data_IF_557009028973
#
_entry.id   IF_557009028973
#
_cell.length_a   1.000
_cell.length_b   1.000
_cell.length_c   1.000
_cell.angle_alpha   90.00
_cell.angle_beta   90.00
_cell.angle_gamma   90.00
#
_symmetry.space_group_name_H-M   'P 1'
#
loop_
_entity.id
_entity.type
_entity.pdbx_description
1 polymer ?
#
# COMPACT_ATOMS: atom_id res chain seq x y z
N UNK A 1 11.20 4.13 -9.75
CA UNK A 1 10.00 2.70 -10.63
C UNK A 1 9.08 2.94 -9.62
N UNK A 2 7.88 2.46 -10.72
CA UNK A 2 6.23 2.60 -9.82
C UNK A 2 6.12 0.69 -9.31
N UNK A 3 5.55 1.96 -7.76
CA UNK A 3 5.91 0.33 -6.77
C UNK A 3 4.86 -0.91 -7.57
N UNK A 4 4.04 -0.83 -8.01
CA UNK A 4 3.01 -2.20 -8.95
C UNK A 4 4.36 -2.97 -9.91
N UNK A 5 5.85 -2.52 -9.84
CA UNK A 5 6.62 -3.18 -10.93
C UNK A 5 7.61 -3.07 -10.05
N UNK A 6 7.68 -4.15 -9.20
CA UNK A 6 9.10 -4.39 -8.09
C UNK A 6 10.11 -4.92 -8.87
N UNK A 7 9.51 -5.61 -9.69
CA UNK A 7 10.73 -6.23 -10.42
C UNK A 7 12.14 -5.06 -11.47
N UNK A 8 11.14 -3.78 -11.53
CA UNK A 8 11.82 -2.91 -12.04
C UNK A 8 13.42 -2.66 -11.00
N UNK A 9 13.45 -2.61 -10.07
CA UNK A 9 14.39 -2.59 -9.02
C UNK A 9 15.62 -3.29 -9.42
N UNK A 10 15.30 -4.73 -9.81
CA UNK A 10 16.32 -5.94 -9.96
C UNK A 10 16.98 -5.60 -11.47
N UNK A 11 15.86 -4.96 -12.23
CA UNK A 11 16.97 -4.34 -13.61
C UNK A 11 17.67 -3.00 -12.97
N UNK A 12 17.61 -2.47 -12.53
CA UNK A 12 17.73 -0.77 -12.10
C UNK A 12 19.31 -1.46 -11.87
N UNK A 13 19.34 -2.63 -10.45
CA UNK A 13 20.31 -3.38 -10.08
C UNK A 13 21.29 -3.73 -10.83
N UNK A 14 20.84 -4.34 -11.94
CA UNK A 14 21.92 -5.20 -12.77
C UNK A 14 22.57 -3.94 -13.22
N UNK A 15 22.14 -2.77 -13.35
CA UNK A 15 23.10 -1.55 -14.39
C UNK A 15 23.75 -1.19 -13.08
N UNK A 16 23.93 -1.44 -11.95
CA UNK A 16 24.38 -0.43 -11.05
C UNK A 16 23.57 0.71 -10.69
N UNK A 17 22.99 1.14 -11.17
CA UNK A 17 21.50 2.37 -11.02
C UNK A 17 20.97 2.41 -9.76
N UNK A 18 20.72 3.55 -9.06
CA UNK A 18 19.60 3.94 -7.97
C UNK A 18 18.18 3.88 -8.31
N UNK A 19 17.79 2.99 -7.42
CA UNK A 19 16.49 2.43 -7.76
C UNK A 19 15.15 3.45 -6.70
N UNK A 20 14.81 4.57 -7.22
CA UNK A 20 14.07 4.99 -6.40
C UNK A 20 12.50 4.61 -6.34
N UNK A 21 12.05 4.36 -5.49
CA UNK A 21 10.55 3.66 -5.44
C UNK A 21 9.62 4.57 -4.95
N UNK A 22 8.76 4.82 -6.10
CA UNK A 22 7.87 5.46 -6.05
C UNK A 22 6.26 5.23 -6.29
N UNK A 23 5.30 5.82 -5.40
CA UNK A 23 3.98 5.33 -5.46
C UNK A 23 2.82 6.26 -6.17
N UNK A 24 2.25 5.81 -6.80
CA UNK A 24 1.15 6.52 -7.41
C UNK A 24 -0.27 6.84 -6.92
N UNK A 25 -0.34 6.19 -5.93
CA UNK A 25 -1.83 6.03 -4.89
C UNK A 25 -1.24 7.52 -4.27
N UNK A 26 -2.09 8.19 -3.12
CA UNK A 26 -2.00 8.88 -1.71
C UNK A 26 -1.27 7.89 -0.83
N UNK A 27 -0.58 9.08 -0.21
CA UNK A 27 0.31 8.24 1.07
C UNK A 27 -0.93 7.65 2.23
N UNK A 28 -1.58 8.23 2.23
CA UNK A 28 -3.13 7.42 3.16
C UNK A 28 -3.19 6.47 2.63
N UNK A 29 -3.43 6.01 1.89
CA UNK A 29 -3.84 4.79 0.99
C UNK A 29 -2.59 3.67 0.80
N UNK A 30 -1.64 4.13 0.63
CA UNK A 30 -0.33 3.17 0.67
C UNK A 30 -0.32 2.89 1.99
N UNK A 31 -0.49 3.97 2.99
CA UNK A 31 -0.01 3.31 4.71
C UNK A 31 -1.05 1.89 4.74
N UNK A 32 -2.42 2.31 4.62
CA UNK A 32 -3.38 1.12 4.45
C UNK A 32 -2.97 -0.15 4.11
N UNK A 33 -2.73 0.09 2.64
CA UNK A 33 -1.89 -1.41 2.59
C UNK A 33 -0.98 -1.91 2.57
N UNK A 34 -0.28 -1.02 3.55
CA UNK A 34 1.10 -1.77 3.81
C UNK A 34 0.78 -2.10 4.95
N UNK A 35 0.36 -1.52 6.17
CA UNK A 35 -0.48 -2.25 7.59
C UNK A 35 -1.06 -3.56 7.08
N UNK A 36 -2.26 -3.57 6.11
CA UNK A 36 -2.33 -4.90 6.26
C UNK A 36 -1.36 -5.97 5.45
N UNK A 37 -0.02 -5.33 4.54
CA UNK A 37 0.47 -6.65 4.00
C UNK A 37 1.34 -7.32 5.10
N UNK A 38 1.55 -6.65 5.77
CA UNK A 38 2.71 -6.37 7.36
C UNK A 38 1.66 -7.34 8.44
N UNK A 39 0.21 -7.38 8.36
CA UNK A 39 -0.95 -8.18 8.91
C UNK A 39 -1.21 -7.34 10.60
N UNK A 40 -0.77 -6.26 10.42
CA UNK A 40 -1.12 -5.23 11.28
C UNK A 40 -2.60 -4.68 11.24
N UNK A 41 -3.44 -4.89 10.11
CA UNK A 41 -4.94 -4.71 9.60
C UNK A 41 -5.29 -6.39 9.09
N UNK A 42 -6.51 -6.73 10.32
CA UNK A 42 -6.72 -8.27 9.46
C UNK A 42 -7.76 -7.86 8.80
N UNK A 43 -7.90 -9.12 7.63
CA UNK A 43 -8.93 -8.59 6.23
C UNK A 43 -9.93 -10.42 7.11
N UNK A 44 -12.06 -10.39 6.34
CA UNK A 44 -12.00 -8.67 6.11
C UNK A 44 -12.08 -8.00 6.79
N UNK A 45 -12.52 -6.65 6.78
CA UNK A 45 -12.55 -5.46 7.97
C UNK A 45 -13.86 -5.81 8.29
N UNK A 46 -14.90 -5.98 7.24
CA UNK A 46 -16.13 -6.09 7.71
C UNK A 46 -16.43 -7.21 8.69
N UNK A 47 -16.65 -7.51 10.06
CA UNK A 47 -17.04 -8.53 10.82
C UNK A 47 -18.03 -7.98 11.88
N UNK A 48 -18.34 -9.02 12.77
CA UNK A 48 -19.20 -9.06 14.03
C UNK A 48 -18.86 -7.83 14.95
N UNK A 49 -19.37 -6.31 14.50
CA UNK A 49 -18.05 -5.40 15.29
C UNK A 49 -17.97 -3.88 14.81
N UNK A 50 -17.85 -2.99 15.14
CA UNK A 50 -17.44 -2.06 14.57
C UNK A 50 -15.65 -1.96 14.67
N UNK A 51 -15.22 -2.28 13.17
CA UNK A 51 -13.34 -1.86 13.43
C UNK A 51 -13.44 -0.56 12.84
N UNK A 52 -12.71 -0.03 13.56
CA UNK A 52 -11.99 1.26 13.02
C UNK A 52 -10.67 1.08 12.64
N UNK A 53 -10.35 1.71 11.55
CA UNK A 53 -8.47 1.29 11.02
C UNK A 53 -7.68 2.48 11.43
N UNK A 54 -7.08 2.00 12.41
CA UNK A 54 -5.84 3.05 12.56
C UNK A 54 -4.12 2.95 12.13
N UNK A 55 -3.93 4.03 11.24
CA UNK A 55 -2.49 3.93 10.95
C UNK A 55 -1.63 5.60 11.45
N UNK A 56 -0.74 5.15 11.30
CA UNK A 56 -0.02 6.53 11.81
C UNK A 56 -0.22 7.89 10.37
N UNK A 57 -0.30 8.82 11.25
CA UNK A 57 -0.37 9.93 10.25
C UNK A 57 -1.55 10.41 9.44
N UNK A 58 -2.54 9.41 9.71
CA UNK A 58 -3.96 10.07 9.38
C UNK A 58 -5.48 9.43 10.19
N UNK A 59 -6.28 10.04 10.89
CA UNK A 59 -7.22 10.23 11.54
C UNK A 59 -7.92 8.50 11.31
N UNK A 60 -8.41 8.32 12.14
CA UNK A 60 -9.29 6.61 12.48
C UNK A 60 -10.18 6.62 11.29
N UNK A 61 -10.47 5.27 10.51
CA UNK A 61 -10.86 5.55 8.89
C UNK A 61 -11.73 4.61 9.59
N UNK A 62 -13.16 4.50 9.14
CA UNK A 62 -14.29 3.23 9.10
C UNK A 62 -13.97 2.38 7.92
N UNK A 63 -14.04 1.58 8.24
CA UNK A 63 -14.28 0.51 7.26
C UNK A 63 -14.70 1.05 5.76
N UNK A 64 -15.71 1.24 5.37
CA UNK A 64 -15.75 1.61 4.40
C UNK A 64 -14.81 3.37 3.69
N UNK A 65 -14.34 3.46 4.20
CA UNK A 65 -13.37 4.87 3.99
C UNK A 65 -12.34 4.23 3.11
N UNK A 66 -11.96 2.81 3.71
CA UNK A 66 -10.81 1.67 3.24
C UNK A 66 -10.42 1.53 2.27
N UNK A 67 -9.91 1.68 1.37
CA UNK A 67 -9.42 1.40 -0.07
C UNK A 67 -10.43 -0.02 -0.68
N UNK A 68 -11.55 0.27 -1.80
CA UNK A 68 -12.16 -0.66 -2.43
C UNK A 68 -11.60 -2.13 -2.53
N UNK A 69 -10.44 -2.51 -2.84
CA UNK A 69 -9.78 -3.89 -2.71
C UNK A 69 -9.99 -4.76 -1.20
N UNK A 70 -9.73 -3.47 0.24
CA UNK A 70 -9.78 -4.11 1.05
C UNK A 70 -11.26 -4.40 1.56
N UNK A 71 -12.35 -3.03 1.45
CA UNK A 71 -13.69 -2.98 1.75
C UNK A 71 -14.44 -4.12 1.13
N UNK A 72 -14.18 -4.28 -0.64
CA UNK A 72 -15.00 -5.38 -1.06
C UNK A 72 -13.64 -6.49 -0.68
N UNK A 73 -13.34 -6.70 -0.03
CA UNK A 73 -12.40 -8.08 0.22
C UNK A 73 -12.63 -9.18 -0.38
N UNK A 74 -12.17 -9.79 -1.20
CA UNK A 74 -12.09 -10.99 -2.43
C UNK A 74 -12.93 -10.17 -3.52
N UNK A 75 -13.36 -9.54 -3.83
CA UNK A 75 -14.36 -9.18 -5.17
C UNK A 75 -13.28 -8.92 -6.53
N UNK A 76 -12.09 -8.55 -5.96
CA UNK A 76 -11.16 -8.47 -7.26
C UNK A 76 -9.59 -9.21 -6.95
N UNK A 77 -9.31 -10.57 -6.83
CA UNK A 77 -8.29 -10.63 -6.14
C UNK A 77 -6.92 -10.69 -6.52
N UNK A 78 -7.02 -10.73 -7.93
CA UNK A 78 -5.99 -10.06 -9.03
C UNK A 78 -5.11 -8.77 -8.15
N UNK A 79 -6.06 -7.43 -8.50
CA UNK A 79 -5.35 -6.41 -8.21
C UNK A 79 -5.33 -6.05 -6.85
N UNK A 80 -6.13 -7.23 -5.59
CA UNK A 80 -5.68 -7.27 -4.42
C UNK A 80 -4.50 -7.36 -3.89
N UNK A 81 -3.81 -8.51 -4.85
CA UNK A 81 -2.28 -9.40 -4.93
C UNK A 81 -1.42 -8.12 -5.58
N UNK A 82 -1.67 -7.48 -6.78
CA UNK A 82 -0.60 -6.66 -7.07
C UNK A 82 -0.47 -5.00 -5.95
N UNK A 83 -1.71 -4.52 -5.35
CA UNK A 83 -1.54 -3.21 -4.53
C UNK A 83 -0.81 -4.15 -3.17
N UNK A 84 -0.56 -4.63 -2.59
CA UNK A 84 0.00 -5.60 -1.48
C UNK A 84 1.61 -5.95 -1.83
N UNK A 85 1.64 -6.46 -3.15
CA UNK A 85 3.14 -6.66 -3.54
C UNK A 85 3.92 -5.71 -3.91
N UNK A 86 3.28 -4.69 -3.99
CA UNK A 86 4.28 -3.28 -4.39
C UNK A 86 4.73 -2.71 -2.86
N UNK A 87 4.84 -3.58 -1.87
CA UNK A 87 5.84 -3.42 -0.73
C UNK A 87 6.52 -4.54 -0.62
N UNK A 88 6.73 -5.30 -1.59
CA UNK A 88 8.03 -6.60 -0.97
C UNK A 88 9.32 -6.20 -1.50
N UNK A 89 9.69 -5.09 -1.83
CA UNK A 89 10.98 -4.83 -1.58
C UNK A 89 11.33 -3.37 -1.53
N UNK A 90 10.02 -2.37 -0.65
CA UNK A 90 10.57 -1.60 -0.45
C UNK A 90 11.94 -1.43 0.60
N UNK A 91 12.44 -2.38 1.25
CA UNK A 91 13.64 -2.07 2.42
C UNK A 91 14.73 -2.30 1.23
N UNK A 92 14.74 -2.78 0.28
CA UNK A 92 15.75 -2.53 -0.74
C UNK A 92 16.09 -1.11 -1.80
N UNK A 93 14.75 -0.72 -2.07
CA UNK A 93 14.94 0.63 -2.40
C UNK A 93 15.50 1.76 -2.09
N UNK A 94 16.94 2.34 -2.82
CA UNK A 94 17.25 3.52 -1.99
C UNK A 94 16.81 4.63 -1.55
N UNK A 95 15.68 4.84 -2.40
CA UNK A 95 14.89 6.34 -1.87
C UNK A 95 13.12 5.59 -2.23
N UNK A 96 12.46 6.62 -0.92
CA UNK A 96 11.01 6.04 -1.73
C UNK A 96 10.34 7.65 -1.23
N UNK A 97 9.55 7.95 -2.55
CA UNK A 97 9.03 9.08 -3.04
C UNK A 97 7.53 8.88 -3.01
N UNK A 98 6.69 9.92 -1.94
CA UNK A 98 5.58 9.09 -1.85
C UNK A 98 4.35 10.88 -2.42
N UNK A 99 3.60 10.69 -3.05
CA UNK A 99 2.72 11.63 -3.05
C UNK A 99 1.55 11.87 -2.33
N UNK A 100 2.73 13.22 -1.51
CA UNK A 100 1.26 13.61 -0.69
C UNK A 100 0.49 14.72 -1.18
N UNK A 101 -0.63 14.14 -0.94
CA UNK A 101 -2.59 15.42 -1.63
C UNK A 101 -2.30 16.31 -0.26
N UNK A 102 -2.18 17.55 -0.76
CA UNK A 102 -2.44 18.12 0.49
C UNK A 102 -3.51 18.50 1.33
N UNK A 103 -3.97 18.79 2.03
CA UNK A 103 -4.85 18.70 2.96
C UNK A 103 -5.92 20.14 2.10
N UNK A 104 -7.02 19.56 1.52
CA UNK A 104 -7.84 20.57 0.96
C UNK A 104 -8.48 21.45 2.05
#
# INVERSE_FOLDING_TARGET
>A
YDGFFPWALDVAKQFGLVGVLFFTQSCAVNSVYYHVQRGLIQLPLLGPGPSRISVPGVPDLEPWDAPSFLHKYGSNPFWFEVVLDQFSNIDQADWVQQQQLLPV
#
